data_IF_958941855275
#
_entry.id   IF_958941855275
#
_cell.length_a   1.000
_cell.length_b   1.000
_cell.length_c   1.000
_cell.angle_alpha   90.00
_cell.angle_beta   90.00
_cell.angle_gamma   90.00
#
_symmetry.space_group_name_H-M   'P 1'
#
loop_
_entity.id
_entity.type
_entity.pdbx_description
1 polymer ?
#
# COMPACT_ATOMS: atom_id res chain seq x y z
N UNK A 1 -2.84 6.94 29.74
CA UNK A 1 -3.55 6.72 28.12
C UNK A 1 -2.33 6.58 26.88
N UNK A 2 -2.63 5.39 26.17
CA UNK A 2 -1.67 5.11 25.24
C UNK A 2 -2.58 5.70 24.03
N UNK A 3 -1.59 6.23 22.95
CA UNK A 3 -2.27 6.35 21.69
C UNK A 3 -2.85 5.36 20.80
N UNK A 4 -2.27 4.35 21.18
CA UNK A 4 -2.95 2.41 20.60
C UNK A 4 -4.26 1.97 21.58
N UNK A 5 -4.87 2.58 22.48
CA UNK A 5 -5.73 2.38 23.91
C UNK A 5 -7.04 1.72 23.37
N UNK A 6 -6.97 0.56 23.05
CA UNK A 6 -8.59 -0.55 22.99
C UNK A 6 -9.19 0.56 23.34
N UNK A 7 -9.64 1.16 24.43
CA UNK A 7 -10.31 2.18 25.08
C UNK A 7 -10.94 3.22 24.34
N UNK A 8 -10.36 3.57 23.36
CA UNK A 8 -11.57 4.36 22.34
C UNK A 8 -11.47 3.97 21.58
N UNK A 9 -12.05 2.69 21.44
CA UNK A 9 -12.48 1.68 20.31
C UNK A 9 -13.32 0.56 20.58
N UNK A 10 -13.95 0.61 21.81
CA UNK A 10 -14.47 0.18 22.51
C UNK A 10 -15.60 0.62 23.59
N UNK A 11 -16.69 -0.07 23.72
CA UNK A 11 -17.48 0.48 24.58
C UNK A 11 -18.46 1.55 24.08
N UNK A 12 -19.70 1.97 25.24
CA UNK A 12 -20.52 3.14 24.64
C UNK A 12 -19.74 4.74 23.86
N UNK A 13 -20.27 5.36 23.26
CA UNK A 13 -19.43 6.22 22.58
C UNK A 13 -19.34 7.43 23.38
N UNK A 14 -18.17 8.02 23.43
CA UNK A 14 -18.13 9.43 24.34
C UNK A 14 -17.70 10.54 23.79
N UNK A 15 -18.00 11.68 24.40
CA UNK A 15 -17.09 12.96 23.96
C UNK A 15 -16.24 12.79 23.35
N UNK A 16 -16.01 13.81 22.15
CA UNK A 16 -14.76 13.80 21.27
C UNK A 16 -14.68 12.74 20.48
N UNK A 17 -15.56 11.58 20.56
CA UNK A 17 -15.28 10.51 19.38
C UNK A 17 -16.00 10.57 18.06
N UNK A 18 -14.76 10.50 17.26
CA UNK A 18 -15.82 10.15 15.87
C UNK A 18 -16.60 8.82 15.64
N UNK A 19 -17.90 9.66 14.92
CA UNK A 19 -19.03 8.53 15.15
C UNK A 19 -19.09 8.50 12.97
N UNK A 20 -19.61 7.23 12.55
CA UNK A 20 -19.94 7.47 10.99
C UNK A 20 -21.62 6.93 11.24
N UNK A 21 -22.46 7.55 10.54
CA UNK A 21 -23.81 7.91 10.65
C UNK A 21 -24.07 7.27 9.12
N UNK A 22 -24.68 6.71 9.20
CA UNK A 22 -25.25 5.96 8.17
C UNK A 22 -26.54 5.45 7.57
N UNK A 23 -27.24 6.74 6.78
CA UNK A 23 -28.64 6.89 6.64
C UNK A 23 -29.47 5.54 5.94
N UNK A 24 -30.46 5.19 5.75
CA UNK A 24 -31.08 3.91 4.69
C UNK A 24 -31.00 3.84 3.34
N UNK A 25 -30.25 4.83 2.93
CA UNK A 25 -30.27 5.18 1.73
C UNK A 25 -28.20 4.70 1.57
N UNK A 26 -28.10 4.65 2.16
CA UNK A 26 -26.48 3.83 2.51
C UNK A 26 -26.00 5.07 2.38
N UNK A 27 -26.39 6.46 2.27
CA UNK A 27 -25.25 7.68 2.89
C UNK A 27 -24.40 7.85 4.09
N UNK A 28 -23.44 7.94 3.73
CA UNK A 28 -22.47 8.03 5.06
C UNK A 28 -21.51 9.49 5.31
N UNK A 29 -21.96 9.82 6.93
CA UNK A 29 -21.74 11.49 7.46
C UNK A 29 -20.36 11.23 8.22
N UNK A 30 -19.63 11.78 8.66
CA UNK A 30 -18.61 11.35 9.44
C UNK A 30 -18.81 12.76 10.74
N UNK A 31 -19.38 12.48 12.20
CA UNK A 31 -19.19 13.80 13.06
C UNK A 31 -18.44 13.49 14.22
N UNK A 32 -17.63 14.57 14.53
CA UNK A 32 -17.40 14.40 16.11
C UNK A 32 -18.35 14.54 17.24
N UNK A 33 -18.15 13.93 18.16
CA UNK A 33 -19.22 14.05 19.24
C UNK A 33 -18.89 15.33 20.14
N UNK A 34 -20.03 15.96 20.95
CA UNK A 34 -19.92 17.03 21.44
C UNK A 34 -21.26 17.33 21.98
N UNK A 35 -20.97 17.56 23.34
CA UNK A 35 -22.05 17.60 24.61
C UNK A 35 -23.04 18.61 23.61
N UNK A 36 -24.08 18.82 23.61
CA UNK A 36 -25.28 19.68 23.43
C UNK A 36 -24.79 20.34 22.08
N UNK A 37 -24.17 19.56 20.94
CA UNK A 37 -24.10 19.89 19.52
C UNK A 37 -25.37 18.95 19.13
N UNK A 38 -25.47 19.75 17.69
CA UNK A 38 -26.49 19.05 17.04
C UNK A 38 -25.77 18.90 15.58
N UNK A 39 -26.21 17.58 14.46
CA UNK A 39 -25.64 17.09 13.45
C UNK A 39 -27.03 17.73 12.22
N UNK A 40 -26.56 18.45 11.89
CA UNK A 40 -27.57 18.95 10.76
C UNK A 40 -27.64 17.84 9.30
N UNK A 41 -28.82 17.72 8.69
CA UNK A 41 -28.53 17.05 7.73
C UNK A 41 -29.68 17.70 7.00
N UNK A 42 -30.35 17.39 5.34
CA UNK A 42 -30.88 18.11 4.87
C UNK A 42 -32.23 18.07 5.45
N UNK A 43 -32.68 17.25 6.31
CA UNK A 43 -34.24 16.47 6.75
C UNK A 43 -33.95 16.57 7.98
N UNK A 44 -33.85 17.19 8.98
CA UNK A 44 -34.08 17.28 10.86
C UNK A 44 -32.51 17.39 10.99
N UNK A 45 -32.89 16.62 12.15
CA UNK A 45 -31.20 16.58 12.73
C UNK A 45 -31.17 15.91 14.27
N UNK A 46 -29.95 15.53 14.33
CA UNK A 46 -29.60 14.39 15.29
C UNK A 46 -28.75 15.57 16.13
N UNK A 47 -29.56 15.58 18.17
CA UNK A 47 -28.48 15.22 18.91
C UNK A 47 -27.64 14.80 19.13
N UNK A 48 -25.97 15.22 19.16
CA UNK A 48 -25.00 14.37 19.88
C UNK A 48 -25.12 13.65 21.39
N UNK A 49 -26.30 14.31 22.10
CA UNK A 49 -26.54 13.64 23.66
C UNK A 49 -26.87 12.47 23.30
N UNK A 50 -28.30 12.23 22.17
CA UNK A 50 -28.37 10.61 22.26
C UNK A 50 -27.97 9.91 21.89
N UNK A 51 -26.54 10.29 20.97
CA UNK A 51 -25.84 9.38 20.83
C UNK A 51 -24.47 8.77 21.94
N UNK A 52 -24.26 9.94 22.88
CA UNK A 52 -22.88 9.92 23.74
C UNK A 52 -23.44 8.66 24.66
N UNK A 53 -22.94 7.70 25.40
CA UNK A 53 -23.18 6.74 26.24
C UNK A 53 -24.31 5.55 25.43
N UNK A 54 -24.06 5.93 24.45
CA UNK A 54 -25.02 4.56 23.31
C UNK A 54 -24.31 3.74 23.15
N UNK A 55 -24.59 2.38 22.72
CA UNK A 55 -23.40 1.08 22.32
C UNK A 55 -23.04 1.52 20.55
N UNK A 56 -21.87 0.86 20.77
CA UNK A 56 -21.65 0.96 19.32
C UNK A 56 -22.44 0.41 17.97
N UNK A 57 -22.49 0.56 17.13
CA UNK A 57 -23.62 -0.23 16.26
C UNK A 57 -24.97 0.68 16.73
N UNK A 58 -25.53 1.01 17.33
CA UNK A 58 -26.81 1.60 17.91
C UNK A 58 -27.17 2.18 16.78
N UNK A 59 -29.27 2.41 16.27
CA UNK A 59 -29.44 2.68 15.49
C UNK A 59 -30.31 3.67 16.76
N UNK A 60 -30.04 5.36 15.78
CA UNK A 60 -31.13 6.32 16.34
C UNK A 60 -32.01 7.24 15.34
N UNK A 61 -32.87 7.57 15.52
CA UNK A 61 -33.79 8.55 15.21
C UNK A 61 -33.38 9.85 14.72
N UNK A 62 -33.46 10.34 14.04
CA UNK A 62 -33.70 11.95 13.60
C UNK A 62 -35.23 12.90 13.62
N UNK A 63 -34.99 13.80 14.15
CA UNK A 63 -35.95 14.70 14.45
C UNK A 63 -37.25 14.18 13.42
N UNK A 64 -36.86 13.89 12.03
CA UNK A 64 -37.80 13.64 11.02
C UNK A 64 -38.41 12.53 10.87
N UNK A 65 -38.00 11.47 12.13
CA UNK A 65 -38.24 9.86 11.64
C UNK A 65 -37.08 8.99 11.03
N UNK A 66 -36.37 9.57 10.47
CA UNK A 66 -35.24 8.45 9.51
C UNK A 66 -34.58 7.86 10.24
N UNK A 67 -33.89 7.40 10.35
CA UNK A 67 -32.58 6.07 11.13
C UNK A 67 -31.38 6.21 10.56
N UNK A 68 -30.74 6.19 11.46
CA UNK A 68 -29.32 6.15 11.20
C UNK A 68 -28.22 5.52 11.58
N UNK A 69 -27.91 4.16 11.54
CA UNK A 69 -26.70 3.64 12.00
C UNK A 69 -25.91 4.47 12.41
N UNK A 70 -25.23 4.41 13.76
CA UNK A 70 -24.34 4.86 14.12
C UNK A 70 -22.94 3.86 14.76
N UNK A 71 -22.09 3.81 14.04
CA UNK A 71 -20.51 3.09 14.20
C UNK A 71 -19.51 3.85 14.51
N UNK A 72 -18.39 3.93 14.53
CA UNK A 72 -17.42 3.75 15.16
C UNK A 72 -16.62 3.88 13.59
N UNK A 73 -16.05 4.57 12.83
CA UNK A 73 -15.01 4.31 11.93
C UNK A 73 -14.12 3.69 11.78
N UNK A 74 -13.81 2.82 10.80
CA UNK A 74 -12.52 2.03 10.88
C UNK A 74 -11.43 3.25 10.36
N UNK A 75 -10.04 2.88 10.42
CA UNK A 75 -9.05 3.33 9.49
C UNK A 75 -9.46 3.88 8.30
N UNK A 76 -10.11 2.51 7.98
CA UNK A 76 -10.06 2.81 5.95
C UNK A 76 -11.22 3.64 6.18
N UNK A 77 -11.77 3.94 6.86
CA UNK A 77 -13.05 5.01 6.67
C UNK A 77 -12.65 6.34 7.07
N UNK A 78 -11.98 6.48 7.95
CA UNK A 78 -11.40 7.74 8.37
C UNK A 78 -10.23 8.21 7.23
N UNK A 79 -9.62 7.37 7.01
CA UNK A 79 -8.62 7.83 5.74
C UNK A 79 -9.34 8.13 4.18
N UNK A 80 -10.48 8.02 4.16
CA UNK A 80 -11.50 8.24 3.23
C UNK A 80 -12.52 9.87 3.28
N UNK A 81 -12.82 9.79 4.39
CA UNK A 81 -13.13 10.92 4.77
C UNK A 81 -12.35 12.44 5.81
N UNK A 82 -11.17 11.78 5.76
CA UNK A 82 -10.28 12.83 6.81
C UNK A 82 -10.01 14.35 5.90
N UNK A 83 -9.90 15.38 6.26
CA UNK A 83 -9.34 16.80 5.45
C UNK A 83 -7.95 16.07 4.95
N UNK A 84 -7.95 16.46 3.53
CA UNK A 84 -6.77 16.17 2.62
C UNK A 84 -6.06 17.48 2.38
N UNK A 85 -4.95 17.77 2.29
CA UNK A 85 -3.81 18.68 1.47
C UNK A 85 -3.43 17.93 0.31
N UNK A 86 -3.43 16.48 0.25
CA UNK A 86 -2.81 15.77 -0.76
C UNK A 86 -3.10 14.68 -1.34
N UNK A 87 -3.28 14.02 -2.32
CA UNK A 87 -3.52 12.61 -2.73
C UNK A 87 -2.97 12.00 -1.26
N UNK A 88 -4.19 10.99 -0.82
CA UNK A 88 -3.78 10.05 -0.40
C UNK A 88 -3.44 8.41 -0.53
N UNK A 89 -2.74 7.63 -0.03
CA UNK A 89 -2.58 6.03 -0.17
C UNK A 89 -3.71 5.34 0.31
N UNK A 90 -4.36 5.05 -0.70
CA UNK A 90 -5.56 4.25 -0.46
C UNK A 90 -5.44 2.88 0.68
N UNK A 91 -6.64 2.51 0.50
CA UNK A 91 -6.77 1.51 2.06
C UNK A 91 -5.93 -0.11 1.43
N UNK A 92 -6.41 -0.13 0.01
CA UNK A 92 -5.84 -1.48 -0.77
C UNK A 92 -3.90 -1.60 -0.38
N UNK A 93 -3.35 -0.13 -0.60
CA UNK A 93 -2.17 0.14 -1.34
C UNK A 93 -1.73 0.32 0.05
N UNK A 94 -1.83 1.04 1.28
CA UNK A 94 -1.81 1.19 2.15
C UNK A 94 -1.49 -0.46 3.34
N UNK A 95 -2.39 -1.04 3.13
CA UNK A 95 -2.56 -3.00 3.67
C UNK A 95 -1.31 -3.84 2.99
N UNK A 96 -1.31 -3.69 1.86
CA UNK A 96 -0.04 -4.33 1.07
C UNK A 96 0.84 -3.47 1.82
N UNK A 97 1.25 -2.26 1.73
CA UNK A 97 2.43 -1.79 2.13
C UNK A 97 2.86 -2.04 3.71
N UNK A 98 1.84 -2.41 4.40
CA UNK A 98 2.28 -2.87 5.54
C UNK A 98 3.08 -4.71 5.78
N UNK A 99 2.11 -5.00 4.73
CA UNK A 99 2.32 -6.83 4.76
C UNK A 99 3.30 -6.88 3.64
N UNK A 100 3.51 -5.74 2.78
CA UNK A 100 4.53 -6.58 1.92
C UNK A 100 6.16 -5.87 2.43
N UNK A 101 6.27 -5.12 2.85
CA UNK A 101 7.35 -4.39 3.95
C UNK A 101 7.82 -4.70 5.16
N UNK A 102 6.43 -5.53 5.49
CA UNK A 102 6.71 -6.18 6.69
C UNK A 102 7.20 -5.50 8.26
N UNK A 103 6.02 -4.56 8.26
CA UNK A 103 6.23 -3.60 9.11
C UNK A 103 5.42 -4.51 10.33
N UNK A 104 6.12 -4.20 11.30
CA UNK A 104 6.03 -5.07 12.72
C UNK A 104 6.05 -4.58 13.87
N UNK A 105 5.75 -4.37 15.33
CA UNK A 105 5.58 -4.18 16.40
C UNK A 105 6.64 -3.89 17.01
N UNK A 106 7.78 -2.77 16.84
CA UNK A 106 8.64 -2.27 17.93
C UNK A 106 9.51 -1.94 16.35
N UNK A 107 9.49 -1.64 14.90
CA UNK A 107 9.97 -1.64 13.91
C UNK A 107 10.13 0.33 13.90
N UNK A 108 11.86 0.44 13.97
CA UNK A 108 12.11 1.58 13.74
C UNK A 108 11.67 2.04 12.03
N UNK A 109 10.76 3.07 11.51
CA UNK A 109 10.51 2.79 9.73
C UNK A 109 10.87 4.37 9.69
N UNK A 110 11.42 4.57 8.26
CA UNK A 110 11.10 6.07 7.70
C UNK A 110 10.34 5.92 6.65
N UNK A 111 9.64 6.93 6.92
CA UNK A 111 8.75 7.56 5.65
C UNK A 111 8.98 8.84 5.07
N UNK A 112 8.68 9.13 3.48
CA UNK A 112 8.17 10.40 3.17
C UNK A 112 7.73 10.54 1.80
N UNK A 113 7.01 11.93 1.89
CA UNK A 113 5.81 12.21 1.29
C UNK A 113 4.82 11.82 2.21
N UNK A 114 4.57 12.77 3.42
CA UNK A 114 3.78 12.42 4.61
C UNK A 114 2.01 12.50 3.84
N UNK A 115 2.14 13.92 3.37
CA UNK A 115 1.22 14.50 2.67
C UNK A 115 -0.29 14.77 3.65
N UNK A 116 -0.80 13.90 4.01
CA UNK A 116 -2.23 14.14 5.07
C UNK A 116 -2.37 13.08 6.15
N UNK A 117 -1.47 12.10 5.88
CA UNK A 117 -0.83 11.40 7.07
C UNK A 117 -1.57 9.92 6.91
N UNK A 118 -2.56 9.93 5.98
CA UNK A 118 -3.17 8.42 5.85
C UNK A 118 -2.06 7.06 5.72
N UNK A 119 -1.21 7.17 5.32
CA UNK A 119 -0.09 6.02 5.57
C UNK A 119 0.46 6.30 6.49
N UNK A 120 0.89 6.56 7.09
CA UNK A 120 1.58 7.29 8.62
C UNK A 120 0.76 6.58 9.66
N UNK A 121 -0.86 6.86 9.72
CA UNK A 121 -1.85 6.04 10.59
C UNK A 121 -1.48 4.70 10.29
N UNK A 122 -1.51 4.37 9.91
CA UNK A 122 -1.37 2.99 9.53
C UNK A 122 -0.02 2.20 9.94
N UNK A 123 1.08 3.03 9.13
CA UNK A 123 2.26 2.58 9.86
C UNK A 123 2.69 2.49 11.34
N UNK A 124 1.91 3.67 12.27
CA UNK A 124 1.85 4.24 13.77
C UNK A 124 1.07 3.26 14.21
N UNK A 125 0.17 2.24 13.59
CA UNK A 125 -0.66 1.33 13.93
C UNK A 125 0.07 -0.02 14.25
N UNK A 126 0.82 -0.38 13.06
CA UNK A 126 1.67 -1.40 12.95
C UNK A 126 2.70 -1.62 13.61
N UNK A 127 3.30 -0.56 13.77
CA UNK A 127 4.65 -0.14 14.32
C UNK A 127 4.42 -0.07 16.53
N UNK A 128 3.63 0.39 16.54
CA UNK A 128 2.88 -0.04 18.50
C UNK A 128 3.69 1.46 18.47
N UNK A 129 3.47 1.29 20.28
CA UNK A 129 4.04 2.76 20.99
C UNK A 129 5.46 2.34 21.06
N UNK A 130 6.06 1.66 20.98
CA UNK A 130 7.48 0.49 21.10
C UNK A 130 8.20 1.36 19.96
N UNK A 131 7.97 1.06 18.77
CA UNK A 131 8.49 1.23 17.65
C UNK A 131 8.87 3.18 16.98
N UNK A 132 9.39 3.51 16.39
CA UNK A 132 9.30 4.47 15.91
C UNK A 132 9.03 5.00 14.34
N UNK A 133 8.36 5.85 14.18
CA UNK A 133 8.00 6.26 12.75
C UNK A 133 9.32 8.23 12.37
N UNK A 134 9.70 8.01 11.91
CA UNK A 134 10.28 9.10 11.14
C UNK A 134 10.26 9.07 10.03
N UNK A 135 8.86 10.48 9.97
CA UNK A 135 8.35 11.00 9.12
C UNK A 135 8.87 12.17 8.34
N UNK A 136 9.54 12.46 6.78
CA UNK A 136 10.11 13.75 6.14
C UNK A 136 9.03 14.47 5.25
N UNK A 137 8.66 15.32 5.12
CA UNK A 137 7.64 16.08 4.51
C UNK A 137 8.07 17.34 4.55
N UNK A 138 7.98 17.41 3.13
CA UNK A 138 9.07 19.41 2.41
C UNK A 138 8.14 20.44 3.07
N UNK A 139 6.96 20.21 3.00
CA UNK A 139 5.94 20.98 2.92
C UNK A 139 5.43 21.54 4.54
N UNK A 140 5.52 22.09 5.75
CA UNK A 140 4.90 22.54 6.68
C UNK A 140 3.62 22.28 7.03
N UNK A 141 3.01 23.29 5.80
CA UNK A 141 1.58 23.19 5.96
C UNK A 141 0.69 21.65 5.67
N UNK A 142 1.51 20.70 5.26
CA UNK A 142 1.21 19.13 5.17
C UNK A 142 1.52 18.32 6.06
N UNK A 143 2.83 18.79 6.42
CA UNK A 143 3.27 18.43 8.34
C UNK A 143 2.20 18.70 9.22
N UNK A 144 1.59 19.89 9.24
CA UNK A 144 0.56 20.16 10.77
C UNK A 144 -0.60 19.15 9.88
N UNK A 145 -1.38 19.57 8.61
CA UNK A 145 -2.42 18.63 8.45
C UNK A 145 -2.53 17.39 8.28
N UNK A 146 -1.35 16.59 8.19
CA UNK A 146 -0.85 15.36 9.16
C UNK A 146 -0.89 14.75 10.41
N UNK A 147 -0.21 15.80 11.36
CA UNK A 147 -0.33 15.65 12.48
C UNK A 147 -1.81 15.85 12.93
N UNK A 148 -2.47 16.93 12.57
CA UNK A 148 -3.70 17.05 12.94
C UNK A 148 -4.64 15.90 12.76
N UNK A 149 -4.55 15.47 11.00
CA UNK A 149 -5.14 14.23 11.69
C UNK A 149 -4.59 13.02 12.34
N UNK A 150 -3.99 12.43 12.35
CA UNK A 150 -2.99 11.48 13.31
C UNK A 150 -3.84 11.75 14.75
N UNK A 151 -3.76 13.29 15.43
CA UNK A 151 -4.31 13.71 16.84
C UNK A 151 -5.78 13.20 16.72
N UNK A 152 -5.79 13.62 16.00
CA UNK A 152 -7.33 13.38 15.52
C UNK A 152 -8.26 12.12 15.75
N UNK A 153 -7.24 10.97 15.06
CA UNK A 153 -7.58 9.65 14.92
C UNK A 153 -7.22 9.04 16.33
N UNK A 154 -6.16 9.27 16.44
CA UNK A 154 -5.61 8.31 18.13
C UNK A 154 -5.83 9.30 19.20
N UNK A 155 -6.60 10.69 19.44
CA UNK A 155 -7.13 11.25 20.37
C UNK A 155 -5.62 11.98 20.90
N UNK A 156 -4.80 11.60 20.29
CA UNK A 156 -3.43 12.00 20.83
C UNK A 156 -2.59 12.11 19.86
N UNK A 157 -1.25 13.03 20.41
CA UNK A 157 -0.09 13.03 19.23
C UNK A 157 0.38 11.62 19.86
N UNK A 158 0.39 10.77 18.65
CA UNK A 158 1.13 9.32 18.67
C UNK A 158 3.10 9.64 18.89
N UNK A 159 3.35 8.48 20.06
CA UNK A 159 4.55 8.80 20.77
C UNK A 159 5.27 8.86 20.25
N UNK A 160 5.38 7.53 19.26
CA UNK A 160 6.08 6.71 18.42
C UNK A 160 6.21 8.08 16.88
N UNK A 161 5.64 9.07 16.85
CA UNK A 161 5.85 9.70 15.45
C UNK A 161 6.90 10.95 15.70
N UNK A 162 7.50 10.53 14.79
CA UNK A 162 8.09 12.31 14.65
C UNK A 162 8.11 13.07 13.14
N UNK A 163 7.99 13.96 13.30
CA UNK A 163 7.88 14.80 11.88
C UNK A 163 8.45 15.39 11.40
N UNK A 164 9.45 15.59 10.46
CA UNK A 164 10.50 16.45 10.71
C UNK A 164 10.01 17.36 9.00
N UNK A 165 10.01 18.78 9.42
CA UNK A 165 9.80 19.83 7.41
C UNK A 165 10.91 19.71 7.58
N UNK A 166 11.50 18.86 5.88
CA UNK A 166 12.64 18.66 5.52
C UNK A 166 12.75 18.19 4.36
N UNK A 167 13.50 18.13 3.39
CA UNK A 167 13.77 17.30 1.99
C UNK A 167 14.45 16.03 3.27
N UNK A 168 14.20 14.82 2.42
CA UNK A 168 14.48 13.69 2.97
C UNK A 168 16.10 13.41 2.96
N UNK A 169 16.53 13.89 1.55
CA UNK A 169 18.28 13.35 1.22
C UNK A 169 19.18 14.75 2.41
N UNK A 170 18.36 15.88 2.54
CA UNK A 170 19.08 16.12 3.60
C UNK A 170 19.39 16.36 5.00
N UNK A 171 17.98 15.86 5.63
CA UNK A 171 17.67 16.19 6.82
C UNK A 171 17.64 14.53 7.12
N UNK A 172 17.07 13.48 6.56
CA UNK A 172 17.89 11.77 7.45
C UNK A 172 18.90 11.26 7.78
N UNK A 173 20.49 12.03 7.44
CA UNK A 173 21.29 11.53 7.74
C UNK A 173 21.40 12.40 9.24
N UNK A 174 20.93 13.23 9.83
CA UNK A 174 21.14 14.07 10.70
C UNK A 174 19.59 13.65 11.88
N UNK A 175 19.29 12.83 11.84
CA UNK A 175 17.54 12.13 12.51
C UNK A 175 17.79 11.08 12.45
N UNK A 176 18.45 9.98 11.86
CA UNK A 176 18.73 8.74 12.14
C UNK A 176 20.42 8.02 11.83
N UNK A 177 20.26 7.09 12.80
CA UNK A 177 21.64 6.76 12.80
C UNK A 177 22.38 5.69 11.62
N UNK A 178 23.09 5.68 10.86
CA UNK A 178 23.65 4.66 9.86
C UNK A 178 23.12 3.19 10.00
N UNK A 179 22.66 2.35 9.17
CA UNK A 179 22.31 1.06 9.36
C UNK A 179 21.33 0.97 10.90
N UNK A 180 20.41 1.83 11.08
CA UNK A 180 19.57 1.31 12.21
C UNK A 180 17.69 1.90 11.87
N UNK A 181 17.47 2.07 10.50
CA UNK A 181 15.81 2.01 10.05
C UNK A 181 15.70 0.33 9.74
N UNK A 182 14.85 0.27 10.07
CA UNK A 182 14.42 -1.77 9.68
C UNK A 182 13.70 -1.30 8.14
N UNK A 183 12.70 -0.55 8.11
CA UNK A 183 12.03 -0.17 6.95
C UNK A 183 11.92 1.21 6.72
N UNK A 184 12.26 1.42 5.56
CA UNK A 184 11.34 2.59 4.52
C UNK A 184 10.54 2.62 3.54
N UNK A 185 9.81 3.85 3.96
CA UNK A 185 8.53 4.00 2.46
C UNK A 185 8.41 4.91 2.01
N UNK A 186 8.42 5.05 0.30
CA UNK A 186 8.91 6.53 -0.22
C UNK A 186 7.23 6.61 -0.88
N UNK A 187 6.33 7.35 -0.77
CA UNK A 187 5.38 8.11 -1.71
C UNK A 187 5.30 9.70 -2.32
N UNK A 188 6.85 9.71 -3.11
CA UNK A 188 7.04 10.62 -3.56
C UNK A 188 6.97 11.04 -5.44
N UNK A 189 7.75 11.85 -5.59
CA UNK A 189 7.43 11.90 -7.42
C UNK A 189 8.87 11.09 -7.60
N UNK A 190 9.62 11.61 -6.96
CA UNK A 190 11.47 10.81 -7.03
C UNK A 190 12.43 10.34 -6.33
N UNK A 191 11.52 9.11 -5.90
CA UNK A 191 12.01 8.11 -4.84
C UNK A 191 13.79 7.57 -5.49
N UNK A 192 14.03 7.43 -7.02
CA UNK A 192 15.23 7.05 -7.14
C UNK A 192 16.29 8.70 -6.58
N UNK A 193 16.20 9.51 -6.47
CA UNK A 193 17.17 10.49 -5.57
C UNK A 193 17.66 10.33 -4.69
N UNK A 194 16.53 9.35 -3.70
CA UNK A 194 16.74 8.87 -2.20
C UNK A 194 17.35 7.82 -1.87
N UNK A 195 18.19 7.05 -2.74
CA UNK A 195 18.36 5.89 -2.83
C UNK A 195 19.53 5.19 -1.88
N UNK A 196 20.71 6.17 -2.16
CA UNK A 196 22.07 6.32 -1.49
C UNK A 196 21.73 6.27 -0.08
N UNK A 197 21.01 7.35 0.35
CA UNK A 197 20.90 7.80 1.88
C UNK A 197 19.78 6.85 2.45
N UNK A 198 18.59 6.25 1.75
CA UNK A 198 17.80 5.19 2.06
C UNK A 198 19.32 3.50 2.31
N UNK A 199 20.10 3.54 1.59
CA UNK A 199 21.12 2.71 1.66
C UNK A 199 21.75 2.87 3.04
N UNK A 200 22.51 3.91 3.29
CA UNK A 200 22.73 4.15 4.60
C UNK A 200 22.44 4.11 5.60
N UNK A 201 20.84 4.43 5.62
CA UNK A 201 20.03 4.35 6.98
C UNK A 201 19.69 2.71 7.12
N UNK A 202 19.01 2.13 6.03
CA UNK A 202 18.59 0.91 6.32
C UNK A 202 19.69 -0.40 7.20
N UNK A 203 19.14 -1.28 7.88
CA UNK A 203 19.80 -2.36 8.24
C UNK A 203 20.12 -3.23 7.08
N UNK A 204 21.18 -4.40 7.03
CA UNK A 204 21.06 -5.47 6.11
C UNK A 204 19.94 -5.71 6.54
N UNK A 205 19.36 -6.40 4.91
CA UNK A 205 18.57 -7.21 4.88
C UNK A 205 16.70 -5.86 5.40
N UNK A 206 17.14 -5.03 5.81
CA UNK A 206 15.86 -3.94 5.75
C UNK A 206 15.33 -3.91 4.62
N UNK A 207 14.00 -3.10 4.28
CA UNK A 207 12.94 -3.19 3.69
C UNK A 207 12.99 -2.01 2.56
N UNK A 208 13.14 -1.50 1.62
CA UNK A 208 12.90 -0.35 1.00
C UNK A 208 11.26 -0.84 0.04
N UNK A 209 10.26 0.18 0.06
CA UNK A 209 8.99 0.24 -0.60
C UNK A 209 8.74 1.51 -0.86
N UNK A 210 8.55 1.44 -2.30
CA UNK A 210 8.24 2.63 -3.13
C UNK A 210 6.44 2.54 -3.66
N UNK A 211 5.82 3.49 -3.13
CA UNK A 211 5.07 3.78 -3.69
C UNK A 211 5.08 4.63 -4.86
N UNK A 212 4.70 4.27 -6.45
CA UNK A 212 4.66 5.60 -7.71
C UNK A 212 3.60 5.34 -8.54
N UNK A 213 3.10 5.97 -8.99
CA UNK A 213 1.82 6.52 -10.05
C UNK A 213 2.11 5.94 -11.39
N UNK A 214 2.90 5.96 -12.12
CA UNK A 214 3.33 5.91 -13.21
C UNK A 214 4.43 5.01 -13.45
N UNK A 215 4.26 3.94 -15.06
CA UNK A 215 5.38 3.00 -15.34
C UNK A 215 6.43 3.30 -15.61
N UNK A 216 6.98 4.88 -15.71
CA UNK A 216 8.14 5.76 -16.00
C UNK A 216 8.36 5.95 -14.25
N UNK A 217 8.00 6.54 -13.64
CA UNK A 217 8.32 6.11 -12.27
C UNK A 217 9.29 4.85 -11.57
N UNK A 218 8.30 4.23 -11.90
CA UNK A 218 8.38 2.63 -11.64
C UNK A 218 9.99 1.94 -12.22
N UNK A 219 10.00 1.87 -13.93
CA UNK A 219 11.21 2.02 -14.33
C UNK A 219 12.44 2.54 -13.86
N UNK A 220 12.07 3.61 -13.43
CA UNK A 220 13.08 4.49 -12.84
C UNK A 220 13.91 4.01 -11.41
N UNK A 221 12.77 3.72 -10.59
CA UNK A 221 12.98 3.02 -9.37
C UNK A 221 14.17 1.65 -9.53
N UNK A 222 13.31 1.13 -10.43
CA UNK A 222 13.90 -0.57 -10.33
C UNK A 222 15.08 -0.31 -11.05
N UNK A 223 15.62 0.52 -12.16
CA UNK A 223 16.77 0.82 -12.96
C UNK A 223 17.82 1.29 -11.76
N UNK A 224 17.39 2.23 -10.87
CA UNK A 224 17.98 2.91 -9.90
C UNK A 224 18.48 2.10 -8.71
N UNK A 225 17.37 1.02 -8.43
CA UNK A 225 18.14 0.01 -7.53
C UNK A 225 19.25 -0.69 -8.43
N UNK A 226 19.15 -1.42 -9.33
CA UNK A 226 20.35 -2.08 -9.80
C UNK A 226 21.66 -1.21 -9.93
N UNK A 227 21.34 -0.20 -10.58
CA UNK A 227 22.64 0.44 -10.63
C UNK A 227 23.19 1.02 -9.31
N UNK A 228 22.69 1.33 -8.40
CA UNK A 228 23.20 1.23 -7.34
C UNK A 228 23.91 -0.24 -6.60
N UNK A 229 23.57 -0.96 -6.70
CA UNK A 229 24.03 -2.48 -6.66
C UNK A 229 23.79 -3.10 -5.42
N UNK A 230 23.72 -1.75 -4.31
CA UNK A 230 23.40 -2.25 -2.89
C UNK A 230 21.72 -2.98 -2.20
N UNK A 231 21.23 -3.43 -3.45
CA UNK A 231 19.83 -3.86 -3.23
C UNK A 231 19.65 -5.27 -4.02
N UNK A 232 18.56 -5.77 -3.44
CA UNK A 232 18.02 -7.40 -4.42
C UNK A 232 17.37 -6.67 -5.28
N UNK A 233 17.41 -7.69 -6.10
CA UNK A 233 16.23 -7.33 -7.30
C UNK A 233 15.16 -6.95 -7.13
N UNK A 234 15.08 -5.96 -7.77
CA UNK A 234 13.30 -5.22 -7.26
C UNK A 234 12.36 -5.88 -8.02
N UNK A 235 11.35 -6.15 -6.65
CA UNK A 235 9.61 -6.19 -6.93
C UNK A 235 8.91 -6.01 -7.20
N UNK A 236 7.91 -5.52 -8.32
CA UNK A 236 7.21 -4.67 -8.33
C UNK A 236 5.63 -5.24 -8.78
N UNK A 237 4.64 -4.79 -8.51
CA UNK A 237 3.33 -5.02 -8.46
C UNK A 237 2.01 -3.69 -8.49
N UNK A 238 1.27 -3.60 -9.10
CA UNK A 238 -0.26 -3.10 -8.40
C UNK A 238 -1.51 -4.08 -8.46
N UNK A 239 -2.54 -3.78 -7.26
CA UNK A 239 -3.08 -4.65 -7.22
C UNK A 239 -4.78 -3.50 -7.37
N UNK A 240 -5.70 -4.38 -7.94
CA UNK A 240 -7.01 -4.07 -8.22
C UNK A 240 -8.07 -4.61 -6.95
N UNK A 241 -8.91 -3.72 -6.81
CA UNK A 241 -10.03 -4.03 -5.81
C UNK A 241 -11.38 -3.79 -6.54
N UNK A 242 -12.34 -5.26 -6.66
CA UNK A 242 -13.82 -4.81 -7.40
C UNK A 242 -14.37 -4.99 -6.64
N UNK A 243 -15.26 -3.97 -6.46
CA UNK A 243 -16.67 -3.94 -5.68
C UNK A 243 -17.75 -4.58 -6.52
N UNK A 244 -18.38 -5.61 -5.74
CA UNK A 244 -19.70 -6.77 -5.76
C UNK A 244 -21.06 -5.75 -5.34
N UNK A 245 -22.15 -6.00 -6.54
CA UNK A 245 -23.14 -5.66 -6.36
C UNK A 245 -23.72 -7.18 -5.62
N UNK A 246 -24.74 -7.28 -4.41
CA UNK A 246 -24.49 -8.16 -3.15
C UNK A 246 -26.63 -8.06 -3.01
N UNK A 247 -27.52 -7.52 -3.92
CA UNK A 247 -28.71 -7.75 -3.99
C UNK A 247 -29.83 -8.76 -4.41
N UNK A 248 -30.01 -9.84 -3.47
CA UNK A 248 -31.60 -10.85 -4.23
C UNK A 248 -30.30 -11.64 -5.03
N UNK A 249 -31.13 -11.79 -6.37
CA UNK A 249 -30.23 -12.55 -7.30
C UNK A 249 -29.47 -11.40 -8.41
N UNK A 250 -29.47 -10.12 -8.33
CA UNK A 250 -28.25 -9.43 -8.84
C UNK A 250 -27.14 -9.53 -8.12
N UNK A 251 -26.51 -10.91 -8.14
CA UNK A 251 -25.02 -11.08 -7.83
C UNK A 251 -23.95 -10.98 -9.11
N UNK A 252 -23.53 -9.13 -8.76
CA UNK A 252 -22.22 -9.20 -9.90
C UNK A 252 -20.66 -7.98 -9.76
N UNK A 253 -20.07 -8.06 -10.46
CA UNK A 253 -19.37 -6.98 -10.43
C UNK A 253 -20.57 -5.64 -10.52
N UNK A 254 -19.52 -4.26 -9.68
CA UNK A 254 -19.80 -3.17 -9.60
C UNK A 254 -19.63 -2.64 -10.87
N UNK A 255 -20.18 -2.08 -11.77
CA UNK A 255 -20.17 -1.20 -13.52
C UNK A 255 -18.87 -0.22 -13.22
N UNK A 256 -18.53 0.55 -12.20
CA UNK A 256 -17.36 1.01 -11.63
C UNK A 256 -16.58 0.68 -10.85
N UNK A 257 -15.23 1.06 -11.16
CA UNK A 257 -14.20 0.71 -10.19
C UNK A 257 -12.75 1.82 -10.64
N UNK A 258 -11.83 1.75 -9.44
CA UNK A 258 -10.95 2.67 -9.55
C UNK A 258 -9.94 1.58 -10.47
N UNK A 259 -9.79 1.53 -11.69
CA UNK A 259 -8.57 1.63 -12.67
C UNK A 259 -7.28 1.44 -12.08
N UNK A 260 -6.96 1.88 -11.83
CA UNK A 260 -5.15 2.77 -11.19
C UNK A 260 -5.23 3.53 -9.74
N UNK A 261 -4.28 3.25 -8.97
CA UNK A 261 -3.82 4.31 -8.24
C UNK A 261 -2.36 4.18 -8.03
N UNK A 262 -1.48 3.03 -7.97
CA UNK A 262 -0.10 3.59 -8.32
C UNK A 262 0.27 1.83 -8.03
N UNK A 263 1.66 1.83 -8.54
CA UNK A 263 2.48 0.53 -8.44
C UNK A 263 3.44 0.73 -7.04
N UNK A 264 3.65 -0.94 -6.20
CA UNK A 264 4.61 -0.88 -5.53
C UNK A 264 5.41 -1.38 -6.08
N UNK A 265 6.97 -0.99 -5.22
CA UNK A 265 8.31 -1.55 -5.67
C UNK A 265 9.09 -1.87 -4.84
N UNK A 266 9.42 -3.05 -4.44
CA UNK A 266 9.99 -3.46 -3.10
C UNK A 266 11.49 -3.80 -3.27
N UNK A 267 12.71 -3.75 -2.62
CA UNK A 267 13.91 -4.29 -3.06
C UNK A 267 14.36 -4.20 -1.30
N UNK A 268 14.66 -5.26 -1.06
CA UNK A 268 15.83 -5.41 0.34
C UNK A 268 17.15 -5.04 0.11
N UNK A 269 17.78 -4.11 1.47
CA UNK A 269 19.41 -4.22 1.30
C UNK A 269 19.81 -5.26 1.67
N UNK A 270 21.31 -4.70 0.67
CA UNK A 270 21.95 -6.51 0.50
C UNK A 270 22.99 -5.57 2.17
N UNK A 271 23.97 -6.44 2.76
CA UNK A 271 24.83 -6.79 3.61
C UNK A 271 26.43 -5.67 2.46
N UNK A 272 26.80 -4.76 3.11
CA UNK A 272 28.13 -4.07 3.05
C UNK A 272 28.94 -4.97 2.05
N UNK A 273 29.69 -5.29 0.91
CA UNK A 273 30.59 -5.68 0.46
C UNK A 273 30.15 -7.08 -0.24
N UNK A 274 28.46 -7.02 -0.20
CA UNK A 274 27.99 -8.15 -1.07
C UNK A 274 27.45 -8.13 -2.19
N UNK A 275 27.18 -8.62 -3.28
CA UNK A 275 26.77 -8.31 -4.38
C UNK A 275 25.32 -9.41 -4.85
N UNK A 276 23.96 -9.32 -4.98
CA UNK A 276 23.19 -9.98 -5.73
C UNK A 276 23.74 -10.81 -6.46
N UNK A 277 23.36 -11.83 -6.33
CA UNK A 277 23.50 -13.25 -7.79
C UNK A 277 23.24 -12.72 -9.37
N UNK A 278 24.41 -12.93 -9.87
CA UNK A 278 23.85 -12.81 -11.77
C UNK A 278 22.68 -13.60 -11.77
N UNK A 279 21.28 -12.89 -12.14
CA UNK A 279 20.53 -13.46 -12.72
C UNK A 279 20.89 -13.65 -13.76
N UNK A 280 20.09 -15.30 -14.40
CA UNK A 280 20.65 -15.65 -15.62
C UNK A 280 19.61 -15.29 -16.40
N UNK A 281 19.11 -14.09 -17.24
CA UNK A 281 18.11 -14.03 -18.13
C UNK A 281 18.19 -15.01 -18.70
N UNK A 282 16.72 -15.57 -19.28
CA UNK A 282 16.20 -16.61 -20.45
C UNK A 282 16.80 -15.12 -21.72
N UNK A 283 17.70 -15.50 -23.05
CA UNK A 283 17.33 -14.33 -24.11
C UNK A 283 15.87 -14.33 -24.33
N UNK A 284 15.66 -13.37 -23.97
CA UNK A 284 14.21 -12.37 -24.67
C UNK A 284 14.10 -11.18 -25.09
N UNK A 285 14.14 -11.21 -26.08
CA UNK A 285 14.37 -9.89 -27.04
C UNK A 285 14.29 -8.88 -27.27
N UNK A 286 14.57 -8.21 -25.52
CA UNK A 286 14.53 -6.96 -24.81
C UNK A 286 15.91 -6.63 -24.69
N UNK A 287 16.58 -5.99 -25.76
CA UNK A 287 18.13 -5.16 -25.00
C UNK A 287 17.84 -3.85 -24.56
N UNK A 288 18.74 -3.68 -23.58
CA UNK A 288 18.19 -2.26 -22.90
C UNK A 288 19.82 -1.56 -23.62
N UNK A 289 20.15 -2.22 -24.72
CA UNK A 289 21.46 -1.55 -25.57
C UNK A 289 21.31 -0.44 -26.34
N UNK A 290 21.19 0.97 -26.57
CA UNK A 290 20.66 2.02 -27.52
C UNK A 290 20.74 1.53 -29.18
N UNK A 291 22.05 0.83 -28.88
CA UNK A 291 22.68 0.39 -30.50
C UNK A 291 22.02 -1.51 -30.89
N UNK A 292 21.51 -1.90 -29.79
CA UNK A 292 20.40 -3.42 -30.37
C UNK A 292 18.84 -2.86 -30.80
N UNK A 293 18.64 -1.83 -30.41
CA UNK A 293 17.41 -1.24 -30.21
C UNK A 293 17.16 -1.26 -31.98
N UNK A 294 18.39 -0.67 -32.64
CA UNK A 294 18.00 -0.28 -34.03
C UNK A 294 17.52 -1.67 -34.74
N UNK A 295 17.64 -3.27 -34.23
CA UNK A 295 17.94 -3.90 -34.97
C UNK A 295 17.18 -5.08 -34.48
N UNK A 296 15.75 -4.92 -34.15
CA UNK A 296 14.55 -5.73 -34.23
C UNK A 296 14.00 -6.56 -35.25
N UNK A 297 14.13 -7.93 -35.35
CA UNK A 297 14.14 -8.74 -36.67
C UNK A 297 12.60 -9.31 -36.30
N UNK A 298 12.31 -10.01 -37.51
CA UNK A 298 10.96 -10.44 -37.50
C UNK A 298 10.91 -12.00 -36.34
N UNK A 299 12.54 -12.37 -35.85
CA UNK A 299 12.14 -13.46 -35.12
C UNK A 299 12.06 -13.26 -33.56
N UNK A 300 11.95 -12.01 -33.47
CA UNK A 300 11.95 -11.11 -31.98
C UNK A 300 10.43 -11.19 -31.62
N UNK A 301 9.14 -11.18 -32.67
CA UNK A 301 7.92 -11.23 -32.26
C UNK A 301 7.47 -13.06 -32.02
N UNK A 302 8.55 -13.74 -32.15
CA UNK A 302 7.59 -14.72 -31.36
C UNK A 302 7.43 -15.88 -31.92
N UNK A 303 7.61 -16.06 -33.44
CA UNK A 303 7.66 -17.38 -33.96
C UNK A 303 8.29 -18.44 -33.46
N UNK A 304 8.51 -19.23 -32.15
CA UNK A 304 9.01 -19.74 -32.28
C UNK A 304 9.14 -21.42 -32.63
N UNK A 305 9.80 -21.79 -33.41
CA UNK A 305 10.21 -23.25 -34.05
C UNK A 305 10.56 -24.62 -32.88
N UNK A 306 9.52 -25.07 -32.58
CA UNK A 306 9.35 -25.75 -31.52
C UNK A 306 10.98 -26.87 -31.57
N UNK A 307 11.70 -26.87 -31.20
CA UNK A 307 12.82 -27.72 -31.44
C UNK A 307 12.68 -29.22 -31.36
N UNK A 308 13.52 -29.95 -32.05
CA UNK A 308 12.89 -31.20 -32.94
C UNK A 308 13.33 -32.32 -31.73
N UNK A 309 13.85 -32.31 -30.98
CA UNK A 309 13.93 -32.50 -29.14
C UNK A 309 12.30 -32.74 -28.49
N UNK A 310 12.17 -31.75 -28.63
CA UNK A 310 10.93 -31.40 -27.86
C UNK A 310 9.39 -31.80 -28.75
N UNK A 311 9.26 -32.02 -29.77
CA UNK A 311 8.30 -32.51 -30.92
C UNK A 311 8.37 -34.06 -30.88
N UNK A 312 10.13 -34.62 -30.90
CA UNK A 312 9.70 -36.41 -30.78
C UNK A 312 9.59 -36.38 -29.47
N UNK A 313 9.65 -35.81 -28.38
CA UNK A 313 8.79 -36.27 -27.40
C UNK A 313 7.92 -36.36 -27.18
N UNK A 314 7.21 -34.83 -27.40
CA UNK A 314 6.16 -35.35 -27.28
C UNK A 314 5.08 -36.50 -28.64
N UNK A 315 5.54 -36.05 -29.71
CA UNK A 315 5.38 -37.67 -30.76
C UNK A 315 4.93 -38.94 -29.86
N UNK A 316 6.43 -39.65 -29.11
CA UNK A 316 6.80 -40.30 -28.10
C UNK A 316 5.54 -40.46 -27.08
N UNK A 317 5.20 -39.41 -26.64
CA UNK A 317 4.11 -39.49 -25.24
C UNK A 317 2.30 -39.65 -26.31
N UNK A 318 2.49 -38.79 -26.93
CA UNK A 318 1.06 -39.12 -27.97
C UNK A 318 1.24 -40.61 -28.11
N UNK A 319 1.64 -41.05 -28.98
CA UNK A 319 2.16 -42.77 -29.37
C UNK A 319 2.16 -43.57 -27.96
N UNK A 320 2.50 -43.41 -26.97
CA UNK A 320 2.21 -44.40 -25.90
C UNK A 320 1.09 -43.92 -25.08
N UNK A 321 0.05 -43.24 -25.11
CA UNK A 321 -1.24 -42.83 -24.59
C UNK A 321 -2.29 -43.25 -25.80
N UNK A 322 -1.38 -43.50 -27.27
CA UNK A 322 -3.02 -44.13 -27.93
C UNK A 322 -2.77 -45.61 -28.13
N UNK A 323 -1.88 -46.71 -27.45
CA UNK A 323 -2.09 -47.77 -27.31
C UNK A 323 -1.56 -49.04 -28.48
N UNK A 324 -1.01 -47.66 -29.80
CA UNK A 324 -0.24 -48.41 -31.22
C UNK A 324 0.94 -48.45 -30.64
N UNK A 325 1.62 -49.72 -30.57
CA UNK A 325 3.44 -49.94 -30.78
C UNK A 325 3.54 -49.95 -32.48
N UNK A 326 4.33 -49.09 -32.49
CA UNK A 326 5.31 -48.96 -33.80
C UNK A 326 5.53 -50.62 -34.39
N UNK A 327 5.38 -51.00 -35.60
CA UNK A 327 5.37 -51.81 -36.26
C UNK A 327 7.09 -52.06 -36.45
N UNK A 328 7.56 -53.16 -35.55
CA UNK A 328 8.77 -53.81 -35.74
C UNK A 328 8.95 -54.27 -37.31
N UNK A 329 9.45 -53.68 -37.77
CA UNK A 329 9.47 -54.25 -39.18
C UNK A 329 11.10 -55.24 -38.89
N UNK A 330 10.02 -56.76 -39.17
CA UNK A 330 11.10 -57.69 -39.25
C UNK A 330 12.10 -57.45 -40.53
N UNK A 331 13.44 -57.44 -40.45
CA UNK A 331 14.16 -57.99 -41.78
C UNK A 331 14.32 -59.46 -41.18
N UNK A 332 13.66 -60.09 -42.32
CA UNK A 332 14.29 -61.48 -42.78
C UNK A 332 14.65 -61.97 -43.70
N UNK A 333 15.86 -62.23 -44.15
CA UNK A 333 17.16 -62.55 -44.98
C UNK A 333 16.99 -61.95 -45.97
#
# INVERSE_FOLDING_TARGET
MTAIDAGLRRGPFRPGERVQLTDPKGRMHTITLAEGKQFHTHRGFLQHDDLIGAPDGSTITNTAGTQYLAIRPLLSDYVMSMPRGAAVIYPKDAGQIVQMADIFPGAVVVEAGVGSGALSMSLLRAIGEEGRLHSFERRADFAEIAKGNARVFFGMDHPAWTVTVGDLVESMPSAVEPASVDRVVLDMLAPWECLDVVADALLPGGVLICYVATATQLSRVAEGMREHGGYTEPQAWESIVRGWHLEGLAVRPQHRMHGHTGFLISARRLAPGFAPPLRKRRPGGYTNDPDEIESVTDADFGQHEPSAKRVRRAARVALAVSGLQPDRCRIAD
#
